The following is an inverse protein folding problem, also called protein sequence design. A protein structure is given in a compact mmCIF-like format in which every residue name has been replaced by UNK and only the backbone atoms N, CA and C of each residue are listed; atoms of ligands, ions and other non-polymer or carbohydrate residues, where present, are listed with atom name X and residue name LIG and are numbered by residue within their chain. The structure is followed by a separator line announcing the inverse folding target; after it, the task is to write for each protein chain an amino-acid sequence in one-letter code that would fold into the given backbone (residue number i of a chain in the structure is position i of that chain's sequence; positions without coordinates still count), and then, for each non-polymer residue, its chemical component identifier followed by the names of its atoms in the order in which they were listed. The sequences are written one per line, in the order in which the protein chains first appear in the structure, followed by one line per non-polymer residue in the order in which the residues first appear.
data_IF_357764515212
#
_entry.id   IF_357764515212
#
_cell.length_a   1.000
_cell.length_b   1.000
_cell.length_c   1.000
_cell.angle_alpha   90.00
_cell.angle_beta   90.00
_cell.angle_gamma   90.00
#
_symmetry.space_group_name_H-M   'P 1'
#
loop_
_entity.id
_entity.type
_entity.pdbx_description
1 polymer ?
#
# COMPACT_ATOMS: atom_id res chain seq x y z
N UNK A 1 15.36 -7.89 -2.44
CA UNK A 1 16.92 -7.26 -3.45
C UNK A 1 17.74 -5.91 -1.99
N UNK A 2 19.04 -6.29 -1.79
CA UNK A 2 19.41 -4.64 -0.65
C UNK A 2 20.28 -4.25 -1.05
N UNK A 3 20.85 -3.11 -1.17
CA UNK A 3 22.49 -2.47 -1.25
C UNK A 3 22.80 -2.22 0.13
N UNK A 4 24.29 -1.85 0.35
CA UNK A 4 25.06 -1.77 1.64
C UNK A 4 26.22 -0.69 0.73
N UNK A 5 26.11 -0.10 2.22
CA UNK A 5 27.63 0.91 2.26
C UNK A 5 27.81 1.07 3.53
N UNK A 6 29.21 1.42 3.98
CA UNK A 6 29.92 1.25 5.69
C UNK A 6 31.03 2.62 5.21
N UNK A 7 31.35 3.42 6.26
CA UNK A 7 32.14 4.50 6.30
C UNK A 7 32.66 4.81 7.68
N UNK A 8 33.62 4.91 7.91
CA UNK A 8 34.37 5.27 8.93
C UNK A 8 33.22 4.67 10.50
N UNK A 9 33.33 3.42 10.34
CA UNK A 9 32.65 2.52 11.47
C UNK A 9 30.27 2.71 11.51
N UNK A 10 30.39 3.87 10.49
CA UNK A 10 28.86 4.10 10.04
C UNK A 10 28.64 2.27 9.25
N UNK A 11 27.25 1.59 9.28
CA UNK A 11 26.84 0.89 8.38
C UNK A 11 25.78 1.55 7.67
N UNK A 12 25.36 1.09 6.44
CA UNK A 12 23.98 1.42 6.05
C UNK A 12 23.63 0.37 4.92
N UNK A 13 22.39 -0.60 5.46
CA UNK A 13 21.83 -1.76 4.63
C UNK A 13 20.19 -0.67 4.21
N UNK A 14 20.21 -0.69 2.80
CA UNK A 14 18.93 -0.69 2.36
C UNK A 14 18.14 -2.01 1.63
N UNK A 15 16.97 -2.10 2.03
CA UNK A 15 16.81 -3.53 1.49
C UNK A 15 14.91 -2.95 0.55
N UNK A 16 14.82 -3.63 -0.78
CA UNK A 16 13.88 -2.92 -1.59
C UNK A 16 12.17 -4.03 -1.15
N UNK A 17 11.80 -3.34 -0.82
CA UNK A 17 9.86 -3.57 -1.14
C UNK A 17 9.47 -3.40 -1.95
N UNK A 18 7.85 -3.58 -1.75
CA UNK A 18 7.30 -2.90 -3.13
C UNK A 18 6.66 -1.51 -2.64
N UNK A 19 7.24 -0.50 -3.66
CA UNK A 19 6.86 0.85 -3.26
C UNK A 19 7.42 1.52 -1.85
N UNK A 20 8.20 0.82 -1.41
CA UNK A 20 9.06 0.98 0.29
C UNK A 20 10.51 0.50 0.27
N UNK A 21 11.26 0.91 1.26
CA UNK A 21 12.70 0.38 1.31
C UNK A 21 12.35 0.62 2.96
N UNK A 22 13.18 -0.99 3.54
CA UNK A 22 13.63 -0.44 4.91
C UNK A 22 15.31 -0.38 5.09
N UNK A 23 15.46 0.51 5.44
CA UNK A 23 16.70 0.93 5.90
C UNK A 23 16.79 0.48 7.05
N UNK A 24 18.37 -0.21 7.39
CA UNK A 24 18.97 -0.61 8.26
C UNK A 24 20.07 -0.09 8.54
N UNK A 25 20.42 0.56 9.42
CA UNK A 25 21.61 1.43 10.00
C UNK A 25 22.23 0.84 11.38
N UNK A 26 23.41 0.54 11.54
CA UNK A 26 24.48 0.32 12.34
C UNK A 26 25.64 1.10 12.22
N UNK A 27 26.63 1.65 13.94
CA UNK A 27 27.80 2.13 14.52
C UNK A 27 28.19 0.96 14.75
N UNK A 28 29.81 1.02 14.98
CA UNK A 28 30.64 0.48 15.97
C UNK A 28 30.49 0.69 17.21
N UNK A 29 31.78 -0.12 18.11
CA UNK A 29 31.07 0.35 19.39
C UNK A 29 31.92 1.57 19.65
N UNK A 30 33.01 2.04 19.01
CA UNK A 30 33.56 3.05 19.80
C UNK A 30 32.97 4.29 19.12
N UNK A 31 31.93 4.01 18.01
CA UNK A 31 31.26 5.56 17.76
C UNK A 31 30.14 5.33 18.97
N UNK A 32 29.17 4.35 19.68
CA UNK A 32 28.35 3.82 20.63
C UNK A 32 28.73 4.73 21.78
N UNK A 33 28.89 6.33 22.01
CA UNK A 33 29.44 6.66 22.96
C UNK A 33 27.83 7.27 24.19
N UNK A 34 27.84 7.36 24.95
CA UNK A 34 27.03 8.18 26.15
C UNK A 34 26.44 9.07 25.91
N UNK A 35 26.69 10.24 24.50
CA UNK A 35 26.06 11.26 24.05
C UNK A 35 25.31 10.65 23.01
N UNK A 36 25.61 9.46 22.53
CA UNK A 36 24.82 9.12 21.22
C UNK A 36 23.17 9.11 21.53
N UNK A 37 22.28 9.99 20.44
CA UNK A 37 20.91 9.90 20.43
C UNK A 37 20.28 9.62 18.94
N UNK A 38 21.02 9.15 18.34
CA UNK A 38 20.36 8.30 17.11
C UNK A 38 20.57 9.00 15.64
N UNK A 39 20.07 8.51 14.83
CA UNK A 39 20.39 8.68 13.41
C UNK A 39 19.46 9.80 12.43
N UNK A 40 20.34 10.56 11.65
CA UNK A 40 19.77 11.19 10.67
C UNK A 40 19.58 10.40 9.74
N UNK A 41 18.36 10.87 8.85
CA UNK A 41 18.33 9.96 7.56
C UNK A 41 17.80 10.99 6.46
N UNK A 42 18.38 11.66 5.73
CA UNK A 42 17.63 12.22 4.19
C UNK A 42 17.80 11.01 2.90
N UNK A 43 17.08 11.64 2.29
CA UNK A 43 17.10 11.55 0.78
C UNK A 43 17.05 12.28 -0.22
N UNK A 44 17.46 11.92 -1.80
CA UNK A 44 17.22 12.33 -2.68
C UNK A 44 16.31 11.69 -3.17
N UNK A 45 15.42 11.91 -3.82
CA UNK A 45 14.10 11.57 -4.61
C UNK A 45 15.11 11.47 -6.44
N UNK A 46 14.26 10.43 -7.19
CA UNK A 46 14.67 10.28 -8.72
C UNK A 46 14.17 11.92 -9.03
N UNK A 47 13.70 12.68 -8.96
CA UNK A 47 12.43 14.16 -9.12
C UNK A 47 13.98 15.26 -8.46
N UNK A 48 14.90 14.66 -7.86
CA UNK A 48 16.52 15.19 -7.42
C UNK A 48 16.33 16.36 -6.22
N UNK A 49 14.48 16.29 -5.59
CA UNK A 49 14.39 16.86 -4.25
C UNK A 49 14.97 15.83 -3.02
N UNK A 50 15.25 16.55 -2.08
CA UNK A 50 16.02 16.14 -0.78
C UNK A 50 15.55 16.71 0.36
N UNK A 51 14.84 15.74 1.20
CA UNK A 51 14.56 15.92 2.32
C UNK A 51 15.06 15.42 3.34
N UNK A 52 14.66 15.41 4.96
CA UNK A 52 15.07 14.67 6.18
C UNK A 52 13.79 14.03 6.01
N UNK A 53 14.03 12.62 6.24
CA UNK A 53 12.58 11.80 7.20
C UNK A 53 12.25 12.33 8.74
N UNK A 54 11.21 12.30 8.69
CA UNK A 54 10.40 12.84 9.66
C UNK A 54 10.30 12.09 10.83
N UNK A 55 10.62 12.65 12.40
CA UNK A 55 10.29 11.67 13.47
C UNK A 55 9.15 12.02 14.10
N UNK A 56 9.07 11.58 14.93
CA UNK A 56 7.97 12.10 16.14
C UNK A 56 8.39 11.93 17.09
N UNK A 57 9.50 10.94 17.88
CA UNK A 57 10.33 11.23 19.03
C UNK A 57 10.62 12.60 19.07
N UNK A 58 10.75 13.40 19.11
CA UNK A 58 11.29 14.78 19.14
C UNK A 58 11.52 15.38 20.64
N UNK A 59 12.92 15.83 21.20
CA UNK A 59 13.32 16.29 22.47
C UNK A 59 11.99 17.53 23.17
N UNK A 60 11.02 17.73 22.84
CA UNK A 60 10.10 18.34 23.64
C UNK A 60 9.05 17.97 23.85
N UNK A 61 8.98 16.42 23.15
CA UNK A 61 8.14 15.37 23.50
C UNK A 61 6.31 15.65 23.54
N UNK A 62 6.22 17.02 22.32
CA UNK A 62 4.81 17.15 21.98
C UNK A 62 4.49 16.12 20.73
N UNK A 63 5.05 15.29 20.69
CA UNK A 63 4.80 14.48 18.74
C UNK A 63 4.84 14.77 17.76
N UNK A 64 5.11 16.57 17.67
CA UNK A 64 5.38 16.62 16.22
C UNK A 64 5.98 16.54 15.21
N UNK A 65 5.45 16.17 13.77
CA UNK A 65 6.91 15.69 13.30
C UNK A 65 8.08 16.91 12.82
N UNK A 66 9.13 16.10 13.16
CA UNK A 66 10.18 16.66 13.34
C UNK A 66 11.29 16.24 12.08
N UNK A 67 12.03 16.90 11.30
CA UNK A 67 13.00 16.41 10.14
C UNK A 67 13.95 15.84 11.03
N UNK A 68 14.55 14.60 10.83
CA UNK A 68 15.48 13.94 11.40
C UNK A 68 16.84 14.19 11.55
N UNK A 69 17.25 15.43 11.08
CA UNK A 69 18.30 16.27 11.62
C UNK A 69 18.14 16.90 12.90
N UNK A 70 17.08 17.75 13.41
CA UNK A 70 16.47 17.99 14.62
C UNK A 70 16.01 17.17 15.59
N UNK A 71 15.72 15.66 14.96
CA UNK A 71 14.58 14.74 16.17
C UNK A 71 14.99 13.60 15.73
N UNK A 72 16.67 13.02 15.90
CA UNK A 72 17.38 11.41 15.37
C UNK A 72 15.98 10.33 15.60
N UNK A 73 16.11 9.34 14.55
CA UNK A 73 16.02 8.07 14.84
C UNK A 73 16.59 7.04 15.63
N UNK A 74 15.82 7.04 17.70
CA UNK A 74 16.22 6.48 18.45
C UNK A 74 16.23 4.78 18.29
N UNK A 75 16.47 4.26 16.81
CA UNK A 75 15.97 2.90 16.55
C UNK A 75 17.08 2.77 15.24
N UNK A 76 17.38 1.63 15.56
CA UNK A 76 18.82 1.60 14.00
C UNK A 76 18.13 0.57 12.86
N UNK A 77 16.70 1.27 12.46
CA UNK A 77 16.34 0.59 10.90
C UNK A 77 14.97 1.48 11.23
N UNK A 78 14.36 1.95 9.38
CA UNK A 78 13.69 2.92 9.53
C UNK A 78 12.97 2.63 7.94
N UNK A 79 11.50 2.33 7.66
CA UNK A 79 10.40 2.41 6.42
C UNK A 79 10.75 3.44 5.84
N UNK A 80 11.03 3.96 4.38
CA UNK A 80 10.57 4.84 4.36
C UNK A 80 9.49 3.97 2.88
N UNK A 81 8.24 5.00 2.65
CA UNK A 81 7.31 5.11 1.79
C UNK A 81 7.25 6.16 0.89
N UNK A 82 7.48 6.48 -0.06
CA UNK A 82 7.23 7.71 -0.96
C UNK A 82 5.51 7.99 -1.16
N UNK A 83 5.52 9.19 -1.09
CA UNK A 83 4.38 9.87 -1.01
C UNK A 83 3.24 10.01 0.39
N UNK A 84 4.22 8.97 1.55
CA UNK A 84 3.79 9.37 2.69
C UNK A 84 4.15 10.88 3.14
N UNK A 85 5.34 11.24 3.39
CA UNK A 85 5.98 12.35 3.91
C UNK A 85 6.64 13.22 2.43
N UNK A 86 6.58 14.81 2.53
CA UNK A 86 6.51 15.39 1.47
C UNK A 86 6.46 15.12 0.06
N UNK A 87 5.78 13.99 -0.03
CA UNK A 87 5.42 13.79 -1.57
C UNK A 87 3.83 13.92 -1.91
N UNK A 88 2.84 14.03 -2.53
CA UNK A 88 2.14 13.09 -3.06
C UNK A 88 1.43 11.96 -3.09
N UNK A 89 0.40 11.46 -2.31
CA UNK A 89 0.26 9.91 -2.02
C UNK A 89 -0.51 9.86 -3.77
N UNK A 90 -1.32 10.59 -4.50
CA UNK A 90 -1.48 10.50 -5.94
C UNK A 90 -0.65 9.77 -6.66
N UNK A 91 0.64 10.53 -6.83
CA UNK A 91 1.67 10.24 -7.55
C UNK A 91 2.90 9.77 -6.62
N UNK A 92 3.50 9.03 -6.57
CA UNK A 92 4.49 8.75 -5.46
C UNK A 92 6.13 8.85 -6.52
N UNK A 93 6.96 9.58 -6.21
CA UNK A 93 7.93 9.72 -7.10
C UNK A 93 8.69 8.32 -7.17
N UNK A 94 8.68 7.38 -7.72
CA UNK A 94 9.14 5.93 -7.50
C UNK A 94 10.38 6.22 -8.71
N UNK A 95 11.71 5.33 -8.27
CA UNK A 95 12.79 5.01 -8.63
C UNK A 95 13.78 5.12 -7.95
N UNK A 96 15.34 5.65 -8.20
CA UNK A 96 16.10 5.30 -7.61
C UNK A 96 16.25 6.19 -6.31
N UNK A 97 16.44 6.21 -5.39
CA UNK A 97 16.74 6.92 -4.50
C UNK A 97 17.91 6.97 -3.84
N UNK A 98 18.59 7.84 -3.42
CA UNK A 98 19.62 8.00 -2.60
C UNK A 98 19.59 8.66 -1.09
N UNK A 99 20.06 7.75 -0.48
CA UNK A 99 19.97 7.76 1.04
C UNK A 99 20.71 8.00 1.83
N UNK A 100 21.05 9.10 3.13
CA UNK A 100 21.92 9.21 3.47
C UNK A 100 21.99 8.79 4.93
N UNK A 101 22.82 8.32 5.97
CA UNK A 101 22.92 8.44 7.42
C UNK A 101 23.75 8.80 7.87
N UNK A 102 23.41 9.79 9.04
CA UNK A 102 24.70 10.03 10.07
C UNK A 102 24.09 10.01 11.73
N UNK A 103 24.97 9.66 12.06
CA UNK A 103 24.88 8.74 13.26
C UNK A 103 25.12 10.56 14.22
N UNK A 104 23.74 10.73 15.74
CA UNK A 104 23.90 11.92 15.84
C UNK A 104 24.05 11.85 17.58
N UNK A 105 25.22 12.98 17.71
CA UNK A 105 25.72 12.97 19.02
C UNK A 105 24.94 13.80 19.87
N UNK A 106 24.78 14.51 21.47
CA UNK A 106 24.76 15.55 21.83
C UNK A 106 25.97 16.34 22.58
N UNK A 107 25.63 17.55 22.30
CA UNK A 107 26.67 18.59 23.08
C UNK A 107 26.10 19.10 23.36
N UNK A 108 26.54 18.77 25.39
CA UNK A 108 26.03 19.04 26.20
C UNK A 108 26.55 20.63 26.99
N UNK A 109 27.32 20.79 26.50
CA UNK A 109 27.96 22.15 26.67
C UNK A 109 26.76 23.27 25.75
N UNK A 110 26.67 22.88 24.77
CA UNK A 110 25.46 23.91 24.27
C UNK A 110 24.22 23.45 24.11
N UNK A 111 24.12 22.42 25.09
CA UNK A 111 22.61 22.32 24.82
C UNK A 111 22.13 21.79 23.96
N UNK A 112 22.90 21.31 22.73
CA UNK A 112 22.42 21.00 21.78
C UNK A 112 22.67 19.83 20.77
N UNK A 113 22.40 19.22 19.81
CA UNK A 113 22.45 18.48 18.66
C UNK A 113 24.12 18.88 17.90
N UNK A 114 25.20 18.03 17.68
CA UNK A 114 26.49 18.59 17.40
C UNK A 114 25.60 18.57 15.49
N UNK A 115 26.61 19.18 14.64
CA UNK A 115 26.57 19.37 13.14
C UNK A 115 26.54 18.15 12.88
N UNK A 116 25.98 18.11 11.57
CA UNK A 116 25.96 16.22 10.87
C UNK A 116 27.66 16.31 10.73
N UNK A 117 28.31 14.99 11.27
CA UNK A 117 29.69 15.03 10.59
C UNK A 117 29.71 14.16 8.87
N UNK A 118 29.96 15.01 8.11
CA UNK A 118 29.94 14.18 6.81
C UNK A 118 31.05 12.85 6.47
N UNK A 119 32.09 13.35 7.75
CA UNK A 119 33.23 11.78 8.02
C UNK A 119 32.52 11.14 8.29
N UNK A 120 30.91 10.63 8.81
CA UNK A 120 30.51 9.97 9.61
C UNK A 120 29.49 9.50 8.60
N UNK A 121 28.86 10.30 7.66
CA UNK A 121 27.92 10.47 7.00
C UNK A 121 28.15 9.02 5.57
N UNK A 122 27.66 8.21 5.74
CA UNK A 122 27.01 6.93 4.87
C UNK A 122 26.09 6.89 3.72
N UNK A 123 26.28 6.80 2.53
CA UNK A 123 24.87 6.55 1.58
C UNK A 123 25.11 5.57 0.45
N UNK A 124 23.61 5.26 0.20
CA UNK A 124 23.00 3.90 -0.92
C UNK A 124 22.39 4.77 -1.51
N UNK A 125 22.54 4.04 -2.92
CA UNK A 125 21.23 4.12 -3.50
C UNK A 125 20.44 2.80 -3.92
N UNK A 126 19.35 3.02 -4.21
CA UNK A 126 18.31 1.63 -4.08
C UNK A 126 16.83 1.88 -4.73
N UNK A 127 16.48 1.18 -5.70
CA UNK A 127 15.28 1.39 -6.48
C UNK A 127 14.09 1.43 -5.32
N UNK A 128 12.82 2.19 -5.06
CA UNK A 128 12.10 2.69 -4.21
C UNK A 128 10.76 2.57 -5.23
N UNK A 129 10.43 1.27 -6.17
CA UNK A 129 9.77 1.37 -6.75
C UNK A 129 8.54 -0.14 -7.16
N UNK A 130 7.37 -0.46 -7.30
CA UNK A 130 6.91 -1.42 -7.48
C UNK A 130 7.52 -3.16 -7.65
N UNK A 131 7.48 -4.04 -6.81
CA UNK A 131 8.35 -5.19 -6.08
C UNK A 131 8.09 -5.94 -7.74
N UNK A 132 8.82 -6.01 -8.71
CA UNK A 132 8.72 -6.80 -9.88
C UNK A 132 9.87 -8.05 -10.08
N UNK A 133 9.89 -9.07 -10.67
CA UNK A 133 10.73 -9.81 -10.98
C UNK A 133 9.89 -10.68 -11.79
N UNK A 134 10.89 -10.36 -13.54
CA UNK A 134 10.09 -11.00 -14.65
C UNK A 134 8.73 -10.78 -14.67
N UNK A 135 8.54 -11.98 -14.98
CA UNK A 135 6.76 -12.19 -15.00
C UNK A 135 5.74 -12.30 -13.40
N UNK A 136 6.43 -11.94 -12.59
CA UNK A 136 6.27 -11.62 -11.52
C UNK A 136 5.86 -10.40 -10.83
N UNK A 137 4.54 -9.78 -10.09
CA UNK A 137 4.53 -8.29 -9.69
C UNK A 137 4.02 -8.88 -7.91
N UNK A 138 4.48 -8.05 -6.82
CA UNK A 138 3.87 -8.12 -5.90
C UNK A 138 3.37 -6.93 -5.28
N UNK A 139 2.45 -7.09 -5.09
CA UNK A 139 1.32 -5.83 -4.54
C UNK A 139 1.03 -6.35 -2.91
N UNK A 140 1.04 -5.18 -1.83
CA UNK A 140 0.96 -5.18 -0.62
C UNK A 140 -0.36 -4.23 0.00
N UNK A 141 -0.92 -4.77 0.71
CA UNK A 141 -2.32 -3.57 1.68
C UNK A 141 -1.48 -2.72 2.43
N UNK A 142 -1.70 -1.42 2.96
CA UNK A 142 -0.90 -0.61 3.68
C UNK A 142 -1.68 -1.24 5.11
N UNK A 143 -2.78 -1.71 5.09
CA UNK A 143 -4.28 -2.29 6.12
C UNK A 143 -3.42 -1.37 7.51
N UNK A 144 -3.65 -0.27 8.25
CA UNK A 144 -3.39 0.37 8.85
C UNK A 144 -4.23 1.20 9.64
N UNK A 145 -5.46 0.65 9.59
CA UNK A 145 -7.16 1.33 10.13
C UNK A 145 -6.56 1.58 11.59
N UNK A 146 -7.02 2.72 11.82
CA UNK A 146 -6.74 3.29 13.63
C UNK A 146 -5.34 3.44 13.69
N UNK A 147 -4.11 3.48 12.92
CA UNK A 147 -2.73 3.53 13.37
C UNK A 147 -2.85 5.50 13.54
N UNK A 148 -1.69 5.71 14.32
CA UNK A 148 -1.67 7.40 13.97
C UNK A 148 -1.35 8.23 12.80
N UNK A 149 -0.94 7.44 11.90
CA UNK A 149 -0.43 8.07 10.46
C UNK A 149 -1.59 7.96 9.25
N UNK A 150 -3.17 7.17 10.10
CA UNK A 150 -4.19 6.68 9.50
C UNK A 150 -4.90 8.14 9.94
N UNK A 151 -5.20 8.17 11.44
CA UNK A 151 -6.00 8.94 11.99
C UNK A 151 -5.53 10.80 11.63
N UNK A 152 -4.07 10.65 11.77
CA UNK A 152 -3.38 12.21 11.07
C UNK A 152 -3.94 12.54 9.85
N UNK A 153 -4.00 11.65 8.98
CA UNK A 153 -4.10 11.93 8.12
C UNK A 153 -6.10 12.02 7.58
N UNK A 154 -6.76 11.17 7.96
CA UNK A 154 -8.44 11.07 7.74
C UNK A 154 -9.04 10.98 8.62
N UNK A 155 -8.57 11.42 10.23
CA UNK A 155 -9.28 11.70 11.37
C UNK A 155 -9.41 10.10 11.98
N UNK A 156 -10.34 10.36 12.92
CA UNK A 156 -11.03 8.99 13.76
C UNK A 156 -11.85 8.22 12.86
N UNK A 157 -12.33 8.87 12.29
CA UNK A 157 -13.54 8.11 11.19
C UNK A 157 -12.87 6.59 10.63
N UNK A 158 -13.09 5.63 10.85
CA UNK A 158 -12.87 4.36 10.35
C UNK A 158 -14.52 3.56 9.88
N UNK A 159 -15.74 4.24 9.11
CA UNK A 159 -16.63 3.95 8.66
C UNK A 159 -16.22 3.41 7.39
N UNK A 160 -15.52 2.43 6.88
CA UNK A 160 -15.15 2.44 5.21
C UNK A 160 -16.47 1.91 4.43
N UNK A 161 -17.65 2.22 4.49
CA UNK A 161 -18.73 2.20 4.28
C UNK A 161 -19.86 3.43 4.19
N UNK A 162 -20.53 4.15 3.60
CA UNK A 162 -20.95 5.13 3.58
C UNK A 162 -22.52 4.74 4.69
N UNK A 163 -22.94 3.42 4.31
CA UNK A 163 -24.34 3.04 5.09
C UNK A 163 -24.91 2.89 3.69
N UNK A 164 -25.70 1.84 4.16
CA UNK A 164 -26.41 1.22 2.69
C UNK A 164 -26.02 0.70 1.55
N UNK A 165 -25.91 0.69 0.62
CA UNK A 165 -25.76 -0.33 -0.69
C UNK A 165 -23.76 -0.20 -0.43
N UNK A 166 -23.74 -1.63 -0.34
CA UNK A 166 -22.37 -1.48 -0.51
C UNK A 166 -21.69 -1.87 -2.13
N UNK A 167 -22.55 -1.46 -2.96
CA UNK A 167 -21.87 -0.86 -4.44
C UNK A 167 -22.42 0.58 -4.97
N UNK A 168 -21.53 1.32 -4.12
CA UNK A 168 -21.36 2.97 -3.96
C UNK A 168 -20.62 3.88 -5.09
N UNK A 169 -20.83 5.01 -5.43
CA UNK A 169 -19.75 5.91 -5.84
C UNK A 169 -18.69 6.40 -4.80
N UNK A 170 -17.59 5.60 -4.83
CA UNK A 170 -16.44 6.00 -4.11
C UNK A 170 -15.42 7.47 -4.40
N UNK A 171 -15.92 8.07 -5.68
CA UNK A 171 -15.77 9.50 -5.49
C UNK A 171 -16.76 10.69 -4.18
N UNK A 172 -17.85 9.84 -3.60
CA UNK A 172 -17.85 10.58 -2.53
C UNK A 172 -17.16 10.80 -1.57
N UNK A 173 -17.20 11.94 -0.72
CA UNK A 173 -16.42 12.21 0.46
C UNK A 173 -16.95 11.33 1.74
N UNK A 174 -15.59 10.58 2.14
CA UNK A 174 -15.60 9.79 3.16
C UNK A 174 -15.13 10.87 4.42
N UNK A 175 -14.33 12.25 4.57
CA UNK A 175 -13.98 12.85 5.75
C UNK A 175 -13.48 14.09 5.05
N UNK A 176 -13.36 14.54 6.12
CA UNK A 176 -12.83 16.40 5.83
C UNK A 176 -11.66 16.25 6.80
N UNK A 177 -9.62 16.48 6.75
CA UNK A 177 -9.52 16.58 7.81
C UNK A 177 -8.92 18.47 7.47
N UNK A 178 -8.77 19.16 8.45
CA UNK A 178 -8.56 20.50 8.03
C UNK A 178 -9.72 20.85 6.85
N UNK A 179 -8.86 21.69 6.04
CA UNK A 179 -9.50 22.05 4.86
C UNK A 179 -9.48 21.08 3.85
N UNK A 180 -8.97 20.01 4.19
CA UNK A 180 -9.04 18.93 3.36
C UNK A 180 -10.23 18.14 3.28
N UNK A 181 -10.67 17.71 1.89
CA UNK A 181 -11.81 16.81 1.85
C UNK A 181 -10.92 15.41 1.06
N UNK A 182 -11.17 14.37 1.52
CA UNK A 182 -10.89 13.10 1.06
C UNK A 182 -11.96 12.37 0.79
N UNK A 183 -12.22 11.43 -0.48
CA UNK A 183 -12.91 10.52 -0.88
C UNK A 183 -12.97 9.00 -0.61
N UNK A 184 -13.76 8.12 -0.19
CA UNK A 184 -13.72 6.63 -0.41
C UNK A 184 -12.47 6.42 -1.60
N UNK A 185 -12.62 6.61 -2.43
CA UNK A 185 -11.08 5.94 -3.34
C UNK A 185 -9.88 6.34 -3.25
N UNK A 186 -9.89 8.24 -2.54
CA UNK A 186 -8.43 8.31 -1.36
C UNK A 186 -8.29 7.90 -0.48
N UNK A 187 -8.84 6.99 0.26
CA UNK A 187 -9.27 6.14 1.52
C UNK A 187 -8.42 4.43 1.32
N UNK A 188 -8.94 4.48 0.31
CA UNK A 188 -9.17 2.53 0.05
C UNK A 188 -7.47 2.99 -1.34
N UNK A 189 -7.42 3.48 -1.68
CA UNK A 189 -5.93 3.62 -2.73
C UNK A 189 -4.80 3.71 -1.17
N UNK A 190 -5.34 4.63 -0.28
CA UNK A 190 -4.27 4.59 0.64
C UNK A 190 -3.83 3.20 1.20
N UNK A 191 -5.15 3.03 2.26
CA UNK A 191 -4.55 1.31 3.05
C UNK A 191 -5.02 0.05 2.19
N UNK A 192 -5.36 0.01 0.78
CA UNK A 192 -5.26 -0.89 -0.23
C UNK A 192 -4.06 -1.06 -0.90
N UNK A 193 -3.29 0.06 -1.14
CA UNK A 193 -1.95 0.59 -1.48
C UNK A 193 -1.39 -0.36 -2.95
N UNK A 194 -0.63 -0.97 -3.07
CA UNK A 194 -0.08 -1.27 -3.91
C UNK A 194 -1.30 -2.65 -4.40
N UNK A 195 -1.80 -3.46 -3.79
CA UNK A 195 -2.42 -4.88 -4.12
C UNK A 195 -3.61 -4.36 -4.38
N UNK A 196 -4.34 -2.85 -4.19
CA UNK A 196 -5.78 -2.63 -4.79
C UNK A 196 -5.54 -2.07 -5.94
N UNK A 197 -4.09 -1.64 -6.07
CA UNK A 197 -4.14 -0.66 -7.53
C UNK A 197 -3.85 -2.04 -8.47
N UNK A 198 -3.09 -2.40 -8.11
CA UNK A 198 -2.71 -3.90 -8.56
C UNK A 198 -3.86 -4.84 -9.89
N UNK A 199 -5.25 -5.26 -8.79
CA UNK A 199 -6.45 -5.64 -8.78
C UNK A 199 -7.18 -5.08 -9.25
N UNK A 200 -7.32 -3.52 -9.23
CA UNK A 200 -8.27 -2.43 -10.15
C UNK A 200 -7.91 -2.33 -11.50
N UNK A 201 -6.64 -1.88 -11.78
CA UNK A 201 -5.43 -2.08 -12.48
C UNK A 201 -5.63 -3.16 -13.82
N UNK A 202 -5.77 -4.45 -13.20
CA UNK A 202 -6.28 -5.88 -14.05
C UNK A 202 -7.17 -5.53 -14.57
N UNK A 203 -8.06 -5.30 -13.48
CA UNK A 203 -9.68 -5.16 -14.16
C UNK A 203 -9.95 -4.32 -15.17
N UNK A 204 -8.98 -3.19 -15.47
CA UNK A 204 -9.38 -1.91 -16.11
C UNK A 204 -8.43 -2.55 -17.54
N UNK A 205 -7.45 -3.30 -17.36
CA UNK A 205 -6.64 -3.79 -18.48
C UNK A 205 -7.73 -4.73 -19.22
N UNK A 206 -8.37 -5.42 -18.95
CA UNK A 206 -9.28 -6.46 -19.07
C UNK A 206 -10.41 -5.71 -20.14
N UNK A 207 -10.74 -5.12 -18.81
CA UNK A 207 -11.96 -3.79 -20.31
C UNK A 207 -11.87 -3.05 -21.34
N UNK A 208 -10.64 -2.67 -21.48
CA UNK A 208 -9.79 -1.80 -22.24
C UNK A 208 -9.60 -2.57 -23.29
N UNK A 209 -9.28 -3.61 -23.14
CA UNK A 209 -8.72 -4.63 -24.48
C UNK A 209 -9.78 -5.79 -24.93
N UNK A 210 -10.61 -5.69 -25.96
CA UNK A 210 -10.99 -6.57 -26.46
C UNK A 210 -10.61 -7.91 -26.69
N UNK A 211 -9.64 -8.14 -26.90
CA UNK A 211 -9.06 -9.89 -26.87
C UNK A 211 -9.11 -10.32 -25.40
N UNK A 212 -9.06 -9.66 -24.31
CA UNK A 212 -8.96 -10.13 -23.36
C UNK A 212 -10.48 -10.42 -22.55
N UNK A 213 -10.15 -11.05 -21.82
CA UNK A 213 -11.91 -11.38 -20.90
C UNK A 213 -10.72 -12.11 -19.37
N UNK A 214 -11.55 -11.81 -18.28
CA UNK A 214 -11.49 -12.38 -17.05
C UNK A 214 -12.07 -13.64 -16.38
N UNK A 215 -11.91 -14.80 -15.53
CA UNK A 215 -12.37 -15.60 -15.03
C UNK A 215 -12.07 -15.21 -13.34
N UNK A 216 -12.81 -14.91 -12.65
CA UNK A 216 -12.42 -14.24 -11.34
C UNK A 216 -13.46 -15.07 -10.52
N UNK A 217 -12.61 -15.62 -9.50
CA UNK A 217 -13.04 -16.58 -7.88
C UNK A 217 -12.73 -15.90 -6.94
N UNK A 218 -13.80 -15.53 -6.57
CA UNK A 218 -14.27 -14.70 -5.14
C UNK A 218 -15.02 -15.53 -3.83
N UNK A 219 -14.30 -15.52 -3.03
CA UNK A 219 -14.61 -15.58 -1.72
C UNK A 219 -15.80 -14.84 -0.95
N UNK A 220 -14.60 -13.48 -0.59
CA UNK A 220 -15.47 -12.40 -0.37
C UNK A 220 -15.85 -11.27 -0.81
N UNK A 221 -16.63 -10.56 -1.40
CA UNK A 221 -17.00 -9.82 -2.31
C UNK A 221 -17.83 -8.61 -1.94
N UNK A 222 -17.10 -7.34 -1.26
CA UNK A 222 -18.08 -6.23 -1.43
C UNK A 222 -17.00 -5.08 -1.52
N UNK A 223 -15.78 -5.04 -2.50
CA UNK A 223 -15.46 -3.92 -2.75
C UNK A 223 -16.11 -2.71 -4.17
N UNK A 224 -16.28 -1.89 -3.85
CA UNK A 224 -17.48 -1.03 -4.96
C UNK A 224 -16.87 -0.82 -5.87
N UNK A 225 -15.26 -0.63 -5.95
CA UNK A 225 -15.26 -0.37 -7.78
C UNK A 225 -14.60 -1.66 -8.24
N UNK A 226 -14.40 -2.74 -7.80
CA UNK A 226 -14.04 -4.06 -8.29
C UNK A 226 -15.64 -4.74 -8.86
N UNK A 227 -16.50 -4.54 -7.82
CA UNK A 227 -17.35 -4.53 -8.21
C UNK A 227 -18.12 -3.66 -9.29
N UNK A 228 -18.39 -2.88 -9.53
CA UNK A 228 -18.50 -1.70 -10.55
C UNK A 228 -17.34 -2.30 -11.95
N UNK A 229 -16.36 -2.57 -11.92
CA UNK A 229 -15.55 -3.27 -13.48
C UNK A 229 -15.91 -4.27 -13.61
N UNK A 230 -16.53 -5.28 -12.99
CA UNK A 230 -17.13 -6.75 -12.82
C UNK A 230 -18.21 -6.59 -13.57
N UNK A 231 -19.26 -5.55 -13.03
CA UNK A 231 -20.26 -5.30 -13.97
C UNK A 231 -20.20 -4.80 -15.20
N UNK A 232 -19.09 -4.03 -15.47
CA UNK A 232 -19.30 -3.18 -16.83
C UNK A 232 -18.27 -4.29 -17.72
N UNK A 233 -17.44 -5.09 -17.37
CA UNK A 233 -16.77 -6.23 -17.83
C UNK A 233 -18.26 -7.03 -18.48
N UNK A 234 -19.32 -8.15 -17.41
CA UNK A 234 -19.93 -8.39 -17.53
C UNK A 234 -21.16 -7.40 -18.74
N UNK A 235 -21.34 -6.78 -18.92
CA UNK A 235 -22.36 -6.23 -20.00
C UNK A 235 -21.43 -6.16 -21.24
N UNK A 236 -20.29 -6.47 -21.20
CA UNK A 236 -19.22 -6.64 -22.88
C UNK A 236 -19.03 -8.00 -22.54
N UNK A 237 -19.74 -9.11 -22.02
CA UNK A 237 -19.32 -10.28 -22.10
C UNK A 237 -18.45 -11.21 -21.65
N UNK A 238 -17.25 -10.23 -20.94
CA UNK A 238 -15.80 -10.42 -21.23
C UNK A 238 -15.07 -11.02 -19.39
N UNK A 239 -16.06 -11.33 -19.09
CA UNK A 239 -15.85 -11.97 -17.71
C UNK A 239 -16.90 -13.42 -17.29
N UNK A 240 -16.37 -14.35 -16.92
CA UNK A 240 -17.20 -15.36 -15.80
C UNK A 240 -16.74 -15.22 -14.31
N UNK A 241 -18.10 -15.17 -13.88
CA UNK A 241 -17.41 -15.24 -12.07
C UNK A 241 -17.73 -16.26 -11.13
N UNK A 242 -17.14 -17.07 -10.58
CA UNK A 242 -17.55 -17.66 -9.44
C UNK A 242 -17.30 -17.07 -7.92
N UNK A 243 -18.67 -16.67 -7.28
CA UNK A 243 -18.64 -16.62 -6.00
C UNK A 243 -19.43 -17.32 -5.06
N UNK A 244 -18.68 -17.51 -4.00
CA UNK A 244 -18.72 -18.42 -2.85
C UNK A 244 -20.53 -17.91 -2.71
N UNK A 245 -20.92 -18.88 -1.90
CA UNK A 245 -22.03 -19.30 -1.50
C UNK A 245 -22.45 -19.94 -0.48
N UNK A 246 -21.38 -19.74 0.63
CA UNK A 246 -21.29 -20.56 2.19
C UNK A 246 -22.29 -19.11 3.00
N UNK A 247 -22.74 -20.11 4.09
CA UNK A 247 -24.22 -19.82 4.99
C UNK A 247 -24.25 -18.18 5.16
N UNK A 248 -22.77 -17.07 5.59
CA UNK A 248 -22.54 -16.11 5.20
C UNK A 248 -22.64 -15.06 4.23
N UNK A 249 -22.35 -16.13 3.23
CA UNK A 249 -22.67 -15.07 1.99
C UNK A 249 -23.98 -15.25 0.64
N UNK A 250 -24.54 -16.35 1.53
CA UNK A 250 -25.99 -16.45 0.66
C UNK A 250 -26.98 -15.95 1.25
N UNK A 251 -27.19 -14.75 2.77
CA UNK A 251 -28.05 -14.62 2.85
C UNK A 251 -28.32 -13.16 1.74
N UNK A 252 -29.84 -12.72 1.66
CA UNK A 252 -30.42 -11.69 0.86
C UNK A 252 -29.81 -10.16 1.39
N UNK A 253 -28.88 -9.85 2.69
CA UNK A 253 -28.49 -8.81 3.22
C UNK A 253 -26.57 -9.05 2.40
N UNK A 254 -26.37 -9.85 2.11
CA UNK A 254 -24.98 -10.60 1.70
C UNK A 254 -24.85 -9.58 0.08
N UNK A 255 -23.48 -9.23 -0.06
CA UNK A 255 -23.32 -8.20 -1.18
C UNK A 255 -22.97 -9.58 -2.11
N UNK A 256 -22.53 -10.46 -1.86
CA UNK A 256 -22.67 -11.55 -3.27
C UNK A 256 -23.90 -12.19 -3.92
N UNK A 257 -24.73 -12.00 -3.04
CA UNK A 257 -26.29 -12.09 -3.26
C UNK A 257 -26.69 -11.06 -4.46
N UNK A 258 -26.77 -9.49 -3.74
CA UNK A 258 -26.93 -8.59 -4.53
C UNK A 258 -26.19 -8.27 -5.75
N UNK A 259 -24.65 -8.96 -5.69
CA UNK A 259 -24.25 -8.63 -7.06
C UNK A 259 -24.31 -9.39 -8.04
N UNK A 260 -24.44 -10.85 -7.60
CA UNK A 260 -25.60 -11.77 -8.43
C UNK A 260 -26.28 -11.62 -9.40
N UNK A 261 -27.48 -11.09 -8.68
CA UNK A 261 -28.56 -10.25 -8.94
C UNK A 261 -28.38 -9.10 -10.13
N UNK A 262 -27.38 -8.49 -9.93
CA UNK A 262 -27.17 -7.22 -10.79
C UNK A 262 -26.22 -7.78 -11.95
N UNK A 263 -25.54 -8.88 -11.87
CA UNK A 263 -24.52 -9.22 -12.67
C UNK A 263 -25.45 -10.54 -13.74
N UNK A 264 -26.89 -10.59 -13.32
CA UNK A 264 -27.52 -11.72 -14.05
C UNK A 264 -28.28 -10.48 -14.66
N UNK A 265 -29.00 -9.60 -14.26
CA UNK A 265 -29.35 -8.22 -15.03
C UNK A 265 -28.57 -7.44 -16.28
N UNK A 266 -27.25 -7.49 -15.96
CA UNK A 266 -26.33 -6.86 -16.72
C UNK A 266 -25.52 -7.47 -17.73
N UNK A 267 -25.58 -9.20 -17.18
CA UNK A 267 -24.35 -10.08 -18.28
C UNK A 267 -25.18 -9.92 -19.60
N UNK A 268 -23.86 -10.01 -20.84
CA UNK A 268 -24.75 -10.39 -22.27
C UNK A 268 -23.55 -11.39 -22.66
N UNK A 269 -23.36 -11.54 -24.08
CA UNK A 269 -22.94 -12.50 -24.54
C UNK A 269 -22.54 -13.87 -23.79
N UNK A 270 -21.15 -13.72 -23.82
CA UNK A 270 -20.46 -14.80 -23.34
C UNK A 270 -20.47 -14.90 -21.54
N UNK A 271 -20.72 -13.47 -20.60
CA UNK A 271 -20.61 -13.72 -19.46
C UNK A 271 -21.34 -14.40 -18.59
N UNK A 272 -20.64 -15.15 -17.45
CA UNK A 272 -21.30 -16.14 -16.99
C UNK A 272 -21.25 -16.01 -15.16
N UNK A 273 -21.88 -16.09 -14.86
CA UNK A 273 -21.90 -16.41 -12.92
C UNK A 273 -21.98 -17.42 -12.51
N UNK A 274 -21.78 -17.88 -11.88
CA UNK A 274 -21.44 -19.40 -11.07
C UNK A 274 -21.35 -18.85 -9.85
N UNK A 275 -22.54 -19.42 -9.00
CA UNK A 275 -22.48 -19.68 -7.27
C UNK A 275 -21.93 -20.85 -6.81
N UNK A 276 -20.93 -20.89 -5.66
CA UNK A 276 -20.46 -22.21 -5.52
C UNK A 276 -20.03 -22.56 -3.96
N UNK A 277 -20.29 -22.95 -3.25
CA UNK A 277 -19.26 -23.33 -1.74
C UNK A 277 -18.37 -24.60 -2.14
N UNK A 278 -17.57 -24.63 -2.22
CA UNK A 278 -16.18 -25.64 -2.05
C UNK A 278 -15.62 -26.33 -1.21
N UNK A 279 -16.71 -26.46 0.03
CA UNK A 279 -15.76 -27.05 1.50
C UNK A 279 -15.32 -26.19 1.78
N UNK A 280 -15.50 -26.35 3.25
CA UNK A 280 -15.23 -25.63 4.34
C UNK A 280 -13.62 -24.60 4.43
N UNK A 281 -12.90 -24.71 3.33
CA UNK A 281 -11.42 -24.06 3.31
C UNK A 281 -11.11 -23.62 2.22
N UNK A 282 -11.89 -23.23 0.83
CA UNK A 282 -12.05 -22.81 -0.53
C UNK A 282 -12.21 -21.70 -0.17
N UNK A 283 -11.05 -20.81 -0.22
CA UNK A 283 -11.14 -19.42 0.13
C UNK A 283 -10.32 -18.20 -1.36
N UNK A 284 -11.12 -19.13 -2.38
CA UNK A 284 -10.39 -18.51 -3.39
C UNK A 284 -10.55 -16.46 -3.85
N UNK A 285 -9.40 -16.50 -4.03
CA UNK A 285 -9.04 -15.56 -4.71
C UNK A 285 -8.09 -15.01 -5.33
N UNK A 286 -8.94 -15.65 -6.96
CA UNK A 286 -7.73 -15.13 -8.33
C UNK A 286 -8.73 -14.46 -8.95
N UNK A 287 -7.93 -14.20 -10.16
CA UNK A 287 -8.35 -13.67 -11.46
C UNK A 287 -7.65 -14.31 -12.24
N UNK A 288 -7.86 -14.55 -13.21
CA UNK A 288 -7.27 -15.53 -14.65
C UNK A 288 -7.54 -14.62 -15.43
N UNK A 289 -6.59 -14.05 -15.98
CA UNK A 289 -7.03 -13.41 -17.75
C UNK A 289 -6.37 -14.13 -18.46
N UNK A 290 -7.27 -14.10 -19.91
CA UNK A 290 -7.52 -14.64 -20.83
C UNK A 290 -7.16 -13.67 -22.26
N UNK A 291 -5.93 -13.99 -23.47
CA UNK A 291 -6.46 -13.47 -24.33
C UNK A 291 -6.82 -14.71 -25.47
N UNK A 292 -7.90 -14.23 -25.95
CA UNK A 292 -8.63 -14.95 -26.85
C UNK A 292 -8.68 -16.65 -26.32
N UNK A 293 -9.58 -16.60 -25.32
CA UNK A 293 -9.58 -17.65 -24.45
C UNK A 293 -8.23 -18.77 -24.12
N UNK A 294 -6.99 -17.98 -24.35
CA UNK A 294 -5.87 -18.48 -23.36
C UNK A 294 -5.81 -18.01 -22.30
N UNK A 295 -5.09 -18.61 -21.32
CA UNK A 295 -4.61 -17.99 -20.05
C UNK A 295 -3.07 -17.05 -20.29
N UNK A 296 -3.42 -15.91 -20.02
CA UNK A 296 -2.17 -15.40 -20.03
C UNK A 296 -1.35 -14.47 -18.53
N UNK A 297 -2.06 -14.62 -17.93
CA UNK A 297 -1.75 -13.90 -16.48
C UNK A 297 -2.86 -14.33 -15.31
N UNK A 298 -2.34 -14.35 -14.08
CA UNK A 298 -3.32 -14.38 -12.96
C UNK A 298 -2.70 -13.57 -12.28
N UNK A 299 -3.85 -13.08 -10.98
CA UNK A 299 -3.77 -12.73 -9.87
C UNK A 299 -4.25 -13.12 -8.89
N UNK A 300 -3.73 -13.90 -7.70
CA UNK A 300 -3.49 -14.32 -6.24
C UNK A 300 -3.29 -13.75 -5.44
N UNK A 301 -3.15 -14.53 -3.79
CA UNK A 301 -2.65 -13.91 -2.90
C UNK A 301 -3.63 -14.07 -1.75
N UNK A 302 -3.40 -13.43 -0.69
CA UNK A 302 -4.26 -13.60 0.93
C UNK A 302 -5.33 -12.46 0.62
N UNK A 303 -5.12 -12.03 -0.32
CA UNK A 303 -6.58 -10.52 -0.31
C UNK A 303 -8.25 -11.20 -0.94
N UNK A 304 -8.59 -10.90 -0.23
CA UNK A 304 -10.30 -11.34 -0.61
C UNK A 304 -10.83 -9.93 -1.40
N UNK A 305 -11.29 -10.33 -2.25
CA UNK A 305 -11.74 -8.57 -3.01
C UNK A 305 -13.06 -8.11 -2.24
N UNK A 306 -12.92 -7.80 -1.03
CA UNK A 306 -13.74 -6.45 -0.13
C UNK A 306 -12.91 -5.45 0.88
N UNK A 307 -13.90 -4.61 0.75
CA UNK A 307 -12.95 -3.73 1.62
C UNK A 307 -12.24 -3.72 2.70
N UNK A 308 -12.86 -4.71 3.47
CA UNK A 308 -12.11 -5.81 4.73
C UNK A 308 -10.70 -6.12 4.08
N UNK A 309 -10.67 -6.93 3.15
CA UNK A 309 -9.34 -7.53 2.42
C UNK A 309 -8.77 -6.36 2.23
N UNK A 310 -9.29 -5.21 1.07
CA UNK A 310 -8.13 -4.61 1.07
C UNK A 310 -7.51 -3.60 2.13
N UNK A 311 -8.72 -3.05 2.85
CA UNK A 311 -8.29 -1.83 3.68
C UNK A 311 -8.18 -2.01 5.33
N UNK A 312 -8.44 -3.08 5.55
CA UNK A 312 -8.05 -4.12 6.65
C UNK A 312 -7.26 -4.62 7.73
N UNK A 313 -6.89 -5.72 6.34
CA UNK A 313 -6.56 -7.09 6.75
C UNK A 313 -4.43 -6.84 6.09
N UNK A 314 -3.75 -6.91 6.88
CA UNK A 314 -2.44 -6.92 6.17
C UNK A 314 -2.29 -8.28 5.14
N UNK A 315 -2.56 -7.97 3.67
CA UNK A 315 -2.71 -8.84 2.89
C UNK A 315 -1.58 -8.46 1.60
N UNK A 316 -2.04 -9.57 0.68
CA UNK A 316 -0.84 -9.31 -0.43
C UNK A 316 -1.85 -9.98 -1.43
N UNK A 317 -1.32 -9.38 -2.82
CA UNK A 317 -1.47 -10.04 -4.10
C UNK A 317 -0.03 -10.49 -4.93
N UNK A 318 -0.17 -10.93 -5.85
CA UNK A 318 0.80 -11.75 -6.55
C UNK A 318 -0.02 -11.85 -8.26
#
# INVERSE_FOLDING_TARGET
MYKKNSKNGVTLKAYRGDAMVLLAFDITKDLFKENFVGFSVKYKSPSGASNFLVNRINFEGDGKLTDSDKAPFQKFRWIHVPGTYHQSVKNPNYGTYRYYVTPRYWDQTKAALEKLNENLTVDVEIENDRLRDQSLELGFTRSFLTSQAYVRRFGENNDLTPGGSWLFDTSNIFCTVGSRKYTYEDVYGWLGFTARNTTVNLLKEVLGNDALSADVFAYDFDEPTMGKLCLDLARKGKIRVILDNSSSHATDEASETDFEKRFNEAKSGTAQMVRGKFSRFAHDKVIIVKENNKPVKVLTGSTNFSVTGFSVNANHVA
#
